data_IF_255810866735
#
_entry.id   IF_255810866735
#
_cell.length_a   1.000
_cell.length_b   1.000
_cell.length_c   1.000
_cell.angle_alpha   90.00
_cell.angle_beta   90.00
_cell.angle_gamma   90.00
#
_symmetry.space_group_name_H-M   'P 1'
#
loop_
_entity.id
_entity.type
_entity.pdbx_description
1 polymer ?
#
# COMPACT_ATOMS: atom_id res chain seq x y z
N UNK A 1 -19.54 5.72 -10.90
CA UNK A 1 -19.45 6.16 -10.38
C UNK A 1 -18.16 6.37 -11.23
N UNK A 2 -17.25 7.69 -10.87
CA UNK A 2 -16.15 8.29 -11.32
C UNK A 2 -14.88 7.30 -10.59
N UNK A 3 -13.67 6.34 -11.22
CA UNK A 3 -12.84 6.00 -10.30
C UNK A 3 -11.87 6.50 -9.64
N UNK A 4 -11.82 6.13 -8.86
CA UNK A 4 -10.80 6.81 -7.21
C UNK A 4 -9.52 5.90 -7.44
N UNK A 5 -8.37 6.87 -7.15
CA UNK A 5 -7.30 6.78 -7.14
C UNK A 5 -6.94 6.49 -5.67
N UNK A 6 -6.95 5.32 -4.97
CA UNK A 6 -6.61 5.30 -4.19
C UNK A 6 -5.20 4.42 -3.42
N UNK A 7 -4.42 5.19 -2.72
CA UNK A 7 -3.13 4.83 -1.86
C UNK A 7 -3.14 4.31 -0.32
N UNK A 8 -3.17 2.89 -0.42
CA UNK A 8 -2.94 2.30 0.74
C UNK A 8 -1.61 2.15 1.24
N UNK A 9 -1.42 3.19 2.67
CA UNK A 9 0.38 3.29 3.60
C UNK A 9 0.28 2.11 4.13
N UNK A 10 1.25 1.65 4.16
CA UNK A 10 1.47 0.52 5.15
C UNK A 10 2.85 1.21 5.78
N UNK A 11 2.81 0.77 7.58
CA UNK A 11 3.98 0.95 8.24
C UNK A 11 4.10 0.06 9.72
N UNK A 12 5.34 0.35 9.70
CA UNK A 12 5.77 -0.81 11.32
C UNK A 12 5.64 0.44 12.00
N UNK A 13 5.91 1.46 11.50
CA UNK A 13 5.82 2.86 12.48
C UNK A 13 4.59 3.23 13.48
N UNK A 14 5.00 3.91 14.46
CA UNK A 14 3.49 4.34 15.32
C UNK A 14 2.52 5.44 14.38
N UNK A 15 3.58 5.93 13.35
CA UNK A 15 3.14 7.05 12.52
C UNK A 15 3.31 7.08 11.29
N UNK A 16 2.70 7.47 10.10
CA UNK A 16 2.61 7.83 8.84
C UNK A 16 3.01 8.82 9.12
N UNK A 17 4.40 9.22 8.02
CA UNK A 17 5.25 10.27 7.46
C UNK A 17 3.88 11.37 7.19
N UNK A 18 3.76 12.52 7.85
CA UNK A 18 2.83 13.71 7.27
C UNK A 18 3.43 13.95 5.42
N UNK A 19 4.73 14.00 5.32
CA UNK A 19 5.47 13.88 3.82
C UNK A 19 5.15 13.23 3.13
N UNK A 20 5.40 12.22 3.66
CA UNK A 20 4.49 10.80 2.22
C UNK A 20 3.22 11.22 1.97
N UNK A 21 2.18 11.35 3.20
CA UNK A 21 0.89 11.89 3.02
C UNK A 21 0.71 13.01 2.20
N UNK A 22 1.53 14.06 2.34
CA UNK A 22 1.27 15.42 1.83
C UNK A 22 1.35 15.02 0.36
N UNK A 23 2.77 14.47 -0.14
CA UNK A 23 3.18 13.63 -1.24
C UNK A 23 2.60 13.34 -2.15
N UNK A 24 2.15 12.19 -1.67
CA UNK A 24 0.75 11.24 -2.21
C UNK A 24 -0.18 12.11 -2.46
N UNK A 25 -1.20 12.73 -1.90
CA UNK A 25 -1.95 13.67 -2.20
C UNK A 25 -1.41 14.62 -3.30
N UNK A 26 -0.55 15.48 -3.38
CA UNK A 26 -0.09 16.24 -4.50
C UNK A 26 0.40 15.84 -5.50
N UNK A 27 0.45 14.43 -5.46
CA UNK A 27 0.68 13.28 -6.75
C UNK A 27 -0.56 13.27 -7.66
N UNK A 28 -1.63 13.42 -6.58
CA UNK A 28 -3.26 13.60 -7.75
C UNK A 28 -3.98 12.16 -7.18
N UNK A 29 -3.49 11.39 -6.02
CA UNK A 29 -4.53 10.47 -5.12
C UNK A 29 -5.75 10.71 -4.89
N UNK A 30 -6.58 10.46 -4.89
CA UNK A 30 -8.46 10.93 -4.11
C UNK A 30 -7.97 10.68 -2.93
N UNK A 31 -7.70 9.32 -2.15
CA UNK A 31 -7.64 8.90 -1.08
C UNK A 31 -6.28 8.68 -0.62
N UNK A 32 -5.64 8.49 0.56
CA UNK A 32 -4.79 8.15 0.85
C UNK A 32 -4.96 7.65 2.81
N UNK A 33 -4.72 6.36 2.73
CA UNK A 33 -5.49 5.50 3.98
C UNK A 33 -3.92 4.49 4.62
N UNK A 34 -3.89 5.70 5.75
CA UNK A 34 -2.32 5.40 6.43
C UNK A 34 -3.23 3.36 7.64
N UNK A 35 -2.38 2.72 7.74
CA UNK A 35 -2.40 1.80 8.32
C UNK A 35 -0.64 1.75 9.13
N UNK A 36 -1.10 1.88 10.97
CA UNK A 36 0.58 1.74 11.67
C UNK A 36 0.03 0.74 12.15
N UNK A 37 1.65 0.67 12.70
CA UNK A 37 2.34 -0.42 13.40
C UNK A 37 2.15 -1.72 12.94
N UNK A 38 2.30 -1.81 11.60
CA UNK A 38 1.77 -3.25 10.86
C UNK A 38 3.43 -3.87 10.49
N UNK A 39 3.03 -5.05 11.24
CA UNK A 39 3.80 -6.35 11.30
C UNK A 39 4.12 -7.03 9.75
N UNK A 40 5.35 -7.83 9.96
CA UNK A 40 5.48 -8.11 8.19
C UNK A 40 4.15 -9.28 8.23
N UNK A 41 3.47 -10.12 9.08
CA UNK A 41 2.91 -11.34 9.49
C UNK A 41 1.30 -10.66 8.52
N UNK A 42 1.05 -9.33 8.76
CA UNK A 42 -0.36 -8.58 8.62
C UNK A 42 -0.51 -8.33 7.27
N UNK A 43 0.79 -7.89 6.31
CA UNK A 43 0.67 -7.63 4.95
C UNK A 43 0.13 -8.19 3.90
N UNK A 44 0.11 -9.45 3.97
CA UNK A 44 -0.74 -10.52 3.10
C UNK A 44 -2.47 -10.41 2.85
N UNK A 45 -2.63 -10.05 4.16
CA UNK A 45 -3.82 -9.68 4.94
C UNK A 45 -4.66 -8.54 4.07
N UNK A 46 -3.83 -7.83 4.30
CA UNK A 46 -4.64 -6.27 4.51
C UNK A 46 -4.06 -5.63 2.68
N UNK A 47 -3.24 -6.92 1.80
CA UNK A 47 -2.59 -6.62 0.30
C UNK A 47 -4.41 -7.69 -0.18
N UNK A 48 -4.45 -8.62 0.28
CA UNK A 48 -5.31 -9.46 -0.01
C UNK A 48 -6.75 -8.68 -0.26
N UNK A 49 -7.32 -7.85 1.10
CA UNK A 49 -8.45 -6.90 1.64
C UNK A 49 -8.09 -5.84 0.37
N UNK A 50 -7.36 -5.24 -0.24
CA UNK A 50 -6.99 -4.12 -1.19
C UNK A 50 -7.45 -4.92 -2.73
N UNK A 51 -7.04 -6.15 -3.23
CA UNK A 51 -6.87 -6.70 -4.39
C UNK A 51 -8.25 -7.27 -4.75
N UNK A 52 -9.03 -7.84 -3.44
CA UNK A 52 -10.07 -8.29 -3.88
C UNK A 52 -11.61 -7.74 -3.60
N UNK A 53 -10.91 -6.09 -3.29
CA UNK A 53 -12.31 -5.19 -2.92
C UNK A 53 -12.57 -4.67 -4.01
N UNK A 54 -11.86 -4.49 -4.89
CA UNK A 54 -12.24 -3.54 -6.75
C UNK A 54 -12.34 -4.52 -7.37
N UNK A 55 -12.56 -4.53 -8.45
CA UNK A 55 -12.93 -5.61 -9.90
C UNK A 55 -11.18 -5.49 -10.33
N UNK A 56 -10.57 -6.28 -11.07
CA UNK A 56 -9.35 -6.54 -11.49
C UNK A 56 -9.08 -4.99 -12.78
N UNK A 57 -9.87 -4.92 -13.07
CA UNK A 57 -10.18 -3.49 -14.26
C UNK A 57 -9.91 -2.40 -13.58
N UNK A 58 -9.67 -2.32 -12.21
CA UNK A 58 -10.63 -1.29 -11.65
C UNK A 58 -8.97 -1.28 -10.53
N UNK A 59 -8.28 -1.94 -10.08
CA UNK A 59 -7.46 -2.75 -9.68
C UNK A 59 -6.35 -1.64 -9.60
N UNK A 60 -6.02 -1.48 -10.87
CA UNK A 60 -4.84 -0.68 -11.11
C UNK A 60 -5.26 1.18 -10.69
N UNK A 61 -6.44 0.88 -9.93
CA UNK A 61 -6.29 2.48 -9.70
C UNK A 61 -6.54 2.39 -8.20
N UNK A 62 -5.57 1.91 -7.85
CA UNK A 62 -5.28 1.02 -6.18
C UNK A 62 -4.03 1.57 -6.02
N UNK A 63 -2.82 1.61 -5.19
CA UNK A 63 -1.35 1.15 -4.64
C UNK A 63 -1.59 1.15 -3.43
N UNK A 64 -0.49 0.18 -3.16
CA UNK A 64 0.43 -0.27 -1.82
C UNK A 64 1.51 0.62 -1.68
N UNK A 65 1.65 1.49 -1.06
CA UNK A 65 3.08 2.03 -0.42
C UNK A 65 3.82 1.55 0.80
N UNK A 66 4.46 0.91 1.09
CA UNK A 66 5.39 0.63 2.18
C UNK A 66 6.34 1.93 2.72
N UNK A 67 5.92 2.36 3.77
CA UNK A 67 6.84 3.05 4.38
C UNK A 67 7.87 2.69 5.50
N UNK A 68 8.77 3.06 6.14
CA UNK A 68 9.40 2.81 7.54
C UNK A 68 10.55 3.57 7.35
N UNK A 69 11.70 3.33 8.38
CA UNK A 69 12.76 3.38 8.54
C UNK A 69 14.27 2.43 8.36
N UNK A 70 13.26 0.53 8.21
CA UNK A 70 14.36 -0.07 8.14
C UNK A 70 14.43 -0.54 7.07
N UNK A 71 15.51 -0.84 6.65
CA UNK A 71 15.55 -0.74 4.76
C UNK A 71 14.59 -2.31 4.43
N UNK A 72 15.65 -3.45 5.11
CA UNK A 72 15.23 -4.90 5.23
C UNK A 72 14.07 -5.43 5.80
N UNK A 73 13.12 -4.65 6.36
CA UNK A 73 11.98 -4.66 7.03
C UNK A 73 10.95 -4.27 5.79
N UNK A 74 11.48 -3.47 5.08
CA UNK A 74 10.49 -2.78 4.55
C UNK A 74 10.15 -3.96 2.89
N UNK A 75 11.46 -4.07 2.64
CA UNK A 75 11.97 -5.02 1.60
C UNK A 75 11.31 -6.20 1.84
N UNK A 76 11.15 -7.02 2.95
CA UNK A 76 10.36 -8.07 3.59
C UNK A 76 8.78 -7.65 3.12
N UNK A 77 8.33 -6.75 3.61
CA UNK A 77 7.34 -6.46 3.64
C UNK A 77 6.29 -6.27 1.95
N UNK A 78 7.86 -5.69 1.07
CA UNK A 78 7.14 -5.53 -0.06
C UNK A 78 7.09 -6.98 -1.03
N UNK A 79 8.22 -7.45 -0.98
CA UNK A 79 8.11 -9.10 -0.96
C UNK A 79 6.98 -10.42 -0.80
N UNK A 80 6.53 -9.82 0.75
CA UNK A 80 5.25 -10.70 0.91
C UNK A 80 3.95 -9.81 0.77
N UNK A 81 3.92 -8.61 0.25
CA UNK A 81 2.98 -8.07 -0.86
C UNK A 81 2.85 -8.36 -1.96
N UNK A 82 3.95 -8.54 -2.88
CA UNK A 82 4.25 -9.25 -4.03
C UNK A 82 3.34 -10.73 -3.88
N UNK A 83 3.87 -11.44 -3.43
CA UNK A 83 3.39 -12.52 -2.93
C UNK A 83 2.19 -12.39 -3.00
N UNK A 84 1.14 -12.12 -2.56
CA UNK A 84 0.01 -12.05 -1.93
C UNK A 84 -1.09 -11.74 -3.07
N UNK A 85 -0.38 -11.16 -3.75
CA UNK A 85 -1.53 -11.20 -5.28
C UNK A 85 -1.64 -12.17 -6.12
N UNK A 86 -2.92 -12.57 -6.68
CA UNK A 86 -3.62 -13.25 -6.72
C UNK A 86 -3.91 -12.84 -8.68
N UNK A 87 -3.52 -13.28 -9.30
CA UNK A 87 -4.19 -13.04 -10.72
C UNK A 87 -5.58 -13.54 -11.26
N UNK A 88 -6.19 -12.87 -11.46
CA UNK A 88 -5.93 -11.45 -12.42
C UNK A 88 -5.70 -10.03 -11.23
N UNK A 89 -6.45 -10.41 -10.09
CA UNK A 89 -6.48 -9.37 -8.81
C UNK A 89 -4.97 -8.77 -8.58
N UNK A 90 -4.18 -7.84 -8.82
CA UNK A 90 -3.57 -7.45 -8.90
C UNK A 90 -3.71 -6.01 -8.20
N UNK A 91 -2.66 -5.10 -7.53
CA UNK A 91 -2.47 -3.76 -7.19
C UNK A 91 -1.07 -3.06 -7.52
N UNK A 92 -0.47 -1.65 -8.04
CA UNK A 92 1.03 -1.31 -7.67
C UNK A 92 1.34 -1.18 -6.77
N UNK A 93 2.39 -1.71 -6.49
CA UNK A 93 3.04 -1.88 -5.33
C UNK A 93 4.73 -0.86 -4.58
N UNK A 94 4.93 -0.21 -4.04
CA UNK A 94 6.39 0.30 -3.86
C UNK A 94 6.82 0.28 -2.51
N UNK A 95 7.86 0.71 -2.44
CA UNK A 95 8.60 0.72 -0.58
C UNK A 95 9.16 2.26 -0.96
N UNK A 96 9.57 2.80 0.40
CA UNK A 96 10.40 4.21 -0.12
C UNK A 96 10.66 3.99 1.69
N UNK A 97 11.95 3.35 1.88
CA UNK A 97 12.20 3.74 3.51
C UNK A 97 13.24 4.64 3.74
N UNK A 98 12.83 5.63 4.77
CA UNK A 98 13.26 7.02 5.03
C UNK A 98 14.90 6.42 5.71
#
# INVERSE_FOLDING_TARGET
MARKHILHMLTPLKHMSPFDVNMALDAGFDAVVPYVDVSLGEVTGLVQDAIFSRPPDVGVDTGIFIAGKDASLALDMFEAARKAMVPPFQVSVFADPA
#
